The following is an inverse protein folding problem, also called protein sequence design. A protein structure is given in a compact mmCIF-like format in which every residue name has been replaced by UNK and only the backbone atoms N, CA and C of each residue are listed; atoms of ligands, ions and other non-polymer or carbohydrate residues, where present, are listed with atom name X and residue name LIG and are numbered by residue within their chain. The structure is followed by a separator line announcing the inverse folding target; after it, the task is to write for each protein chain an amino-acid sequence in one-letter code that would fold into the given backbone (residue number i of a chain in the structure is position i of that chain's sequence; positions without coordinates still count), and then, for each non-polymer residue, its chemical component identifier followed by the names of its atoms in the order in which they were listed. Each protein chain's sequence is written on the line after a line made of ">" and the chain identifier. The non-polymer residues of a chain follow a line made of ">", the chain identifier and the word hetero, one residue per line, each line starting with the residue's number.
data_IF_419351392996
#
_entry.id   IF_419351392996
#
_cell.length_a   1.000
_cell.length_b   1.000
_cell.length_c   1.000
_cell.angle_alpha   90.00
_cell.angle_beta   90.00
_cell.angle_gamma   90.00
#
_symmetry.space_group_name_H-M   'P 1'
#
loop_
_entity.id
_entity.type
_entity.pdbx_description
1 polymer ?
#
# COMPACT_ATOMS: atom_id res chain seq x y z
N UNK A 1 -8.56 40.43 30.21
CA UNK A 1 -8.40 38.91 29.63
C UNK A 1 -7.84 38.88 29.01
N UNK A 2 -6.44 38.97 28.58
CA UNK A 2 -6.13 38.73 27.58
C UNK A 2 -5.55 37.32 27.10
N UNK A 3 -6.31 36.51 26.30
CA UNK A 3 -6.07 35.39 25.48
C UNK A 3 -4.34 35.39 25.04
N UNK A 4 -3.89 34.79 25.80
CA UNK A 4 -2.46 34.35 25.13
C UNK A 4 -2.82 33.29 23.89
N UNK A 5 -2.81 33.45 22.95
CA UNK A 5 -2.50 32.82 21.25
C UNK A 5 -1.39 31.85 21.64
N UNK A 6 -1.41 30.72 22.63
CA UNK A 6 -0.18 29.54 22.50
C UNK A 6 0.25 30.01 20.79
N UNK A 7 1.43 29.61 20.02
CA UNK A 7 2.08 30.20 18.98
C UNK A 7 1.72 28.68 18.64
N UNK A 8 0.86 27.66 17.92
CA UNK A 8 0.73 26.91 17.47
C UNK A 8 1.61 26.39 16.30
N UNK A 9 2.46 24.93 16.85
CA UNK A 9 3.61 25.15 16.03
C UNK A 9 3.71 25.05 14.53
N UNK A 10 3.90 25.92 13.72
CA UNK A 10 3.36 26.37 12.33
C UNK A 10 4.85 25.88 11.97
N UNK A 11 4.24 24.76 11.21
CA UNK A 11 5.39 23.84 10.73
C UNK A 11 5.43 23.96 9.14
N UNK A 12 6.78 24.48 8.61
CA UNK A 12 6.71 24.52 7.31
C UNK A 12 7.28 22.90 6.56
N UNK A 13 6.41 22.79 5.71
CA UNK A 13 6.67 21.60 4.81
C UNK A 13 7.05 22.08 3.48
N UNK A 14 7.87 21.48 2.30
CA UNK A 14 8.43 21.94 1.18
C UNK A 14 7.92 20.50 0.11
N UNK A 15 6.74 20.59 -0.71
CA UNK A 15 6.67 20.15 -1.99
C UNK A 15 6.78 20.63 -3.16
N UNK A 16 7.48 19.01 -3.79
CA UNK A 16 7.74 19.31 -5.11
C UNK A 16 6.85 19.80 -5.83
N UNK A 17 6.60 20.88 -6.69
CA UNK A 17 5.42 21.44 -8.01
C UNK A 17 5.24 20.46 -8.93
N UNK A 18 6.11 19.72 -9.40
CA UNK A 18 5.77 18.48 -10.04
C UNK A 18 4.65 17.68 -10.19
N UNK A 19 3.97 17.57 -8.44
CA UNK A 19 3.54 16.82 -8.26
C UNK A 19 1.64 17.68 -8.87
N UNK A 20 1.55 18.67 -8.89
CA UNK A 20 1.15 19.67 -9.58
C UNK A 20 0.54 19.60 -11.39
N UNK A 21 2.06 19.10 -11.76
CA UNK A 21 1.56 18.91 -13.06
C UNK A 21 1.53 17.62 -13.85
N UNK A 22 1.68 16.85 -12.32
CA UNK A 22 1.80 15.24 -13.40
C UNK A 22 0.01 15.09 -13.74
N UNK A 23 -0.13 14.62 -14.71
CA UNK A 23 -1.07 14.71 -15.84
C UNK A 23 -1.94 13.31 -15.38
N UNK A 24 -1.30 12.16 -14.51
CA UNK A 24 -1.78 11.15 -14.05
C UNK A 24 -1.63 10.99 -12.77
N UNK A 25 -2.28 12.36 -11.77
CA UNK A 25 -2.39 12.68 -10.48
C UNK A 25 -4.00 13.47 -11.03
N UNK A 26 -5.01 12.85 -10.51
CA UNK A 26 -6.13 14.19 -9.96
C UNK A 26 -5.80 14.61 -8.66
N UNK A 27 -6.83 15.52 -7.63
CA UNK A 27 -6.47 16.71 -7.44
C UNK A 27 -6.32 15.68 -5.84
N UNK A 28 -7.27 14.53 -5.77
CA UNK A 28 -7.18 13.49 -4.46
C UNK A 28 -5.89 13.04 -4.01
N UNK A 29 -5.76 12.38 -5.41
CA UNK A 29 -4.14 12.26 -5.69
C UNK A 29 -2.75 13.07 -4.48
N UNK A 30 -2.97 14.37 -5.41
CA UNK A 30 -1.61 15.66 -4.60
C UNK A 30 -2.39 15.57 -3.35
N UNK A 31 -3.47 16.18 -3.27
CA UNK A 31 -3.62 16.76 -1.45
C UNK A 31 -3.27 15.63 -1.26
N UNK A 32 -3.56 14.08 -1.37
CA UNK A 32 -3.22 13.48 -0.17
C UNK A 32 -1.47 13.33 -0.01
N UNK A 33 -0.60 13.35 -1.10
CA UNK A 33 0.73 13.46 -1.21
C UNK A 33 1.07 14.52 -0.46
N UNK A 34 -0.08 15.73 -0.45
CA UNK A 34 0.32 17.37 0.57
C UNK A 34 0.30 16.54 1.78
N UNK A 35 -0.95 16.41 2.61
CA UNK A 35 -1.48 15.35 3.84
C UNK A 35 -0.29 14.67 4.23
N UNK A 36 0.53 13.79 3.59
CA UNK A 36 1.43 12.62 3.53
C UNK A 36 2.74 13.09 4.00
N UNK A 37 3.00 14.30 2.98
CA UNK A 37 4.32 15.12 2.84
C UNK A 37 4.50 15.85 4.40
N UNK A 38 2.59 16.82 4.69
CA UNK A 38 2.90 17.60 6.43
C UNK A 38 2.99 17.00 7.17
N UNK A 39 2.81 15.77 7.31
CA UNK A 39 2.66 14.72 8.79
C UNK A 39 4.30 13.82 9.05
N UNK A 40 4.70 15.01 9.52
CA UNK A 40 6.27 14.68 10.66
C UNK A 40 6.19 12.94 10.83
N UNK A 41 7.76 12.20 10.61
CA UNK A 41 7.94 10.98 10.97
C UNK A 41 7.06 10.01 11.28
N UNK A 42 6.02 10.25 11.70
CA UNK A 42 5.12 9.13 11.92
C UNK A 42 3.96 9.14 10.94
N UNK A 43 4.14 9.50 10.23
CA UNK A 43 3.24 9.36 8.73
C UNK A 43 2.99 7.39 9.17
N UNK A 44 3.59 6.93 10.18
CA UNK A 44 3.58 5.59 10.73
C UNK A 44 2.10 5.28 11.97
N UNK A 45 1.93 6.50 12.23
CA UNK A 45 0.89 6.58 13.22
C UNK A 45 -0.82 6.80 12.72
N UNK A 46 -0.70 7.37 11.19
CA UNK A 46 -1.46 7.40 10.37
C UNK A 46 -2.78 6.34 10.13
N UNK A 47 -3.60 6.85 10.56
CA UNK A 47 -4.69 6.21 10.15
C UNK A 47 -5.01 6.39 8.83
N UNK A 48 -5.91 5.70 8.14
CA UNK A 48 -6.24 5.88 6.63
C UNK A 48 -7.48 6.87 6.69
N UNK A 49 -8.29 6.64 8.02
CA UNK A 49 -9.57 7.68 8.01
C UNK A 49 -8.88 9.18 8.45
N UNK A 50 -7.79 9.60 9.00
CA UNK A 50 -7.45 10.43 9.77
C UNK A 50 -6.67 11.02 8.38
N UNK A 51 -5.94 10.14 7.55
CA UNK A 51 -5.60 10.96 5.94
C UNK A 51 -6.81 11.17 5.11
N UNK A 52 -7.98 10.48 5.11
CA UNK A 52 -8.53 11.38 4.57
C UNK A 52 -9.68 12.21 4.78
N UNK A 53 -10.07 11.88 6.02
CA UNK A 53 -10.28 13.31 6.98
C UNK A 53 -9.12 14.87 6.45
N UNK A 54 -8.42 14.72 6.70
CA UNK A 54 -7.16 15.97 6.29
C UNK A 54 -7.20 16.18 5.01
N UNK A 55 -7.40 15.19 3.83
CA UNK A 55 -7.58 15.58 2.59
C UNK A 55 -8.78 15.73 2.03
N UNK A 56 -9.93 16.05 3.17
CA UNK A 56 -11.35 16.37 2.77
C UNK A 56 -11.95 15.51 1.89
N UNK A 57 -11.93 13.82 1.85
CA UNK A 57 -12.43 13.10 1.07
C UNK A 57 -12.67 11.93 1.71
N UNK A 58 -13.72 11.18 0.81
CA UNK A 58 -14.04 9.73 1.82
C UNK A 58 -12.96 8.69 1.77
N UNK A 59 -12.78 7.59 2.83
CA UNK A 59 -11.62 7.11 2.72
C UNK A 59 -12.02 5.90 1.27
N UNK A 60 -12.93 5.72 0.47
CA UNK A 60 -12.11 5.34 -0.71
C UNK A 60 -11.78 6.40 -1.58
N UNK A 61 -12.58 7.64 -2.16
CA UNK A 61 -10.85 8.16 -2.40
C UNK A 61 -9.60 8.09 -1.55
N UNK A 62 -9.83 8.22 -0.74
CA UNK A 62 -8.09 7.93 -0.26
C UNK A 62 -7.45 6.98 -0.54
N UNK A 63 -7.98 5.92 -0.80
CA UNK A 63 -7.29 4.29 -1.18
C UNK A 63 -7.13 4.54 -2.94
N UNK A 64 -7.93 5.16 -3.67
CA UNK A 64 -7.60 5.70 -5.17
C UNK A 64 -6.51 6.31 -4.98
N UNK A 65 -6.31 7.54 -4.54
CA UNK A 65 -5.16 8.32 -4.68
C UNK A 65 -4.16 7.89 -4.39
N UNK A 66 -4.24 7.15 -3.03
CA UNK A 66 -2.82 6.51 -2.49
C UNK A 66 -2.31 5.32 -3.21
N UNK A 67 -3.03 4.92 -4.42
CA UNK A 67 -2.73 3.91 -5.48
C UNK A 67 -1.75 5.07 -6.67
N UNK A 68 -2.46 5.52 -6.96
CA UNK A 68 -2.02 6.52 -8.25
C UNK A 68 -0.59 6.81 -7.76
N UNK A 69 -0.52 7.31 -6.33
CA UNK A 69 0.46 7.75 -6.13
C UNK A 69 2.13 6.99 -5.85
N UNK A 70 1.50 5.54 -5.85
CA UNK A 70 2.50 4.41 -5.63
C UNK A 70 2.69 3.74 -7.34
N UNK A 71 1.71 3.66 -7.91
CA UNK A 71 2.00 3.66 -9.30
C UNK A 71 2.82 4.69 -10.18
N UNK A 72 2.85 5.73 -9.46
CA UNK A 72 4.48 6.86 -10.16
C UNK A 72 4.95 7.18 -8.80
N UNK A 73 5.25 5.91 -7.81
CA UNK A 73 6.56 5.42 -7.21
C UNK A 73 6.61 7.09 -6.47
N UNK A 74 5.94 7.66 -6.04
CA UNK A 74 5.43 9.17 -5.28
C UNK A 74 5.70 8.64 -3.56
N UNK A 75 5.42 7.42 -3.07
CA UNK A 75 5.15 6.60 -1.82
C UNK A 75 5.42 5.44 -2.49
N UNK A 76 6.18 4.67 -1.26
CA UNK A 76 6.21 3.55 -1.44
C UNK A 76 5.18 2.35 -1.19
N UNK A 77 5.49 1.05 -1.44
CA UNK A 77 4.47 -0.19 -1.80
C UNK A 77 4.11 -0.40 -0.01
N UNK A 78 5.01 -0.06 0.89
CA UNK A 78 5.31 -0.75 2.14
C UNK A 78 4.40 0.87 2.86
N UNK A 79 3.98 1.80 2.49
CA UNK A 79 3.40 2.55 3.28
C UNK A 79 2.08 2.37 2.70
N UNK A 80 1.53 2.23 1.77
CA UNK A 80 0.36 2.18 1.38
C UNK A 80 -0.39 0.76 1.69
N UNK A 81 0.18 -0.39 1.68
CA UNK A 81 0.10 -1.89 2.58
C UNK A 81 0.13 -1.37 3.74
N UNK A 82 0.59 -0.66 4.69
CA UNK A 82 0.58 -0.34 6.11
C UNK A 82 -0.79 0.47 6.64
N UNK A 83 -1.05 1.63 5.50
CA UNK A 83 -2.63 2.06 5.66
C UNK A 83 -3.82 1.28 5.21
N UNK A 84 -3.77 1.02 3.98
CA UNK A 84 -4.72 0.36 2.99
C UNK A 84 -5.00 -1.35 3.92
N UNK A 85 -4.56 -2.01 4.03
CA UNK A 85 -3.97 -3.43 4.42
C UNK A 85 -4.73 -4.14 3.28
N UNK A 86 -4.41 -5.49 2.95
CA UNK A 86 -4.11 -6.66 1.90
C UNK A 86 -5.76 -6.52 1.48
N UNK A 87 -6.84 -6.49 2.64
CA UNK A 87 -8.04 -6.72 2.05
C UNK A 87 -8.60 -5.41 1.37
N UNK A 88 -8.19 -4.29 2.05
CA UNK A 88 -8.59 -3.20 0.85
C UNK A 88 -8.09 -2.63 0.09
N UNK A 89 -6.81 -3.88 -0.51
CA UNK A 89 -6.40 -3.68 -1.61
C UNK A 89 -6.44 -3.96 -3.00
N UNK A 90 -7.66 -3.07 -3.80
CA UNK A 90 -8.42 -3.53 -4.91
C UNK A 90 -7.59 -3.97 -5.98
N UNK A 91 -5.94 -3.89 -6.00
CA UNK A 91 -4.65 -4.34 -6.68
C UNK A 91 -4.94 -6.01 -6.62
N UNK A 92 -5.03 -6.27 -5.59
CA UNK A 92 -4.63 -7.93 -4.78
C UNK A 92 -6.64 -8.86 -5.37
N UNK A 93 -6.45 -9.79 -6.10
CA UNK A 93 -7.08 -10.43 -6.16
C UNK A 93 -7.71 -11.43 -5.34
N UNK A 94 -8.69 -11.76 -4.93
CA UNK A 94 -8.79 -12.68 -3.88
C UNK A 94 -8.07 -14.17 -3.37
N UNK A 95 -7.18 -14.92 -5.03
CA UNK A 95 -6.49 -15.76 -5.05
C UNK A 95 -5.18 -14.87 -4.09
N UNK A 96 -4.57 -14.21 -4.64
CA UNK A 96 -3.22 -13.16 -3.65
C UNK A 96 -4.06 -13.19 -2.44
N UNK A 97 -4.75 -12.05 -2.06
CA UNK A 97 -5.29 -12.16 -0.80
C UNK A 97 -5.04 -13.80 0.31
N UNK A 98 -5.83 -14.56 -0.35
CA UNK A 98 -6.12 -15.69 0.08
C UNK A 98 -4.45 -16.76 0.28
N UNK A 99 -3.63 -16.50 -0.66
CA UNK A 99 -2.26 -17.11 -0.58
C UNK A 99 -1.48 -16.24 0.44
N UNK A 100 -1.45 -14.81 0.54
CA UNK A 100 -0.75 -14.02 1.19
C UNK A 100 -0.55 -14.37 2.79
N UNK A 101 -2.34 -14.71 3.34
CA UNK A 101 -2.89 -15.37 4.27
C UNK A 101 -2.29 -16.38 4.84
N UNK A 102 -2.47 -17.70 4.22
CA UNK A 102 -1.95 -18.41 4.34
C UNK A 102 -0.18 -18.59 4.24
N UNK A 103 0.69 -17.75 3.55
CA UNK A 103 2.10 -17.81 3.73
C UNK A 103 2.11 -17.06 5.22
N UNK A 104 1.92 -16.39 5.64
CA UNK A 104 1.59 -15.31 7.15
C UNK A 104 1.67 -16.44 8.02
N UNK A 105 0.83 -17.72 8.26
CA UNK A 105 0.49 -18.39 8.76
C UNK A 105 1.73 -19.69 8.89
N UNK A 106 2.30 -19.64 7.59
CA UNK A 106 3.51 -20.65 6.88
C UNK A 106 4.60 -20.03 6.52
N UNK A 107 5.45 -19.46 7.41
CA UNK A 107 6.45 -18.44 7.07
C UNK A 107 7.46 -18.94 6.16
N UNK A 108 7.63 -20.32 6.53
CA UNK A 108 8.69 -21.11 5.90
C UNK A 108 8.12 -22.11 4.50
N UNK A 109 6.95 -21.98 4.02
CA UNK A 109 6.58 -22.58 2.75
C UNK A 109 7.21 -22.42 1.85
N UNK A 110 7.71 -23.14 1.03
CA UNK A 110 8.09 -23.17 -0.20
C UNK A 110 7.61 -23.29 -1.54
N UNK A 111 7.66 -22.92 -2.70
CA UNK A 111 7.13 -22.58 -3.87
C UNK A 111 6.34 -24.09 -4.34
N UNK A 112 7.41 -25.45 -4.32
CA UNK A 112 6.99 -26.98 -4.24
C UNK A 112 5.71 -27.26 -3.34
N UNK A 113 6.19 -26.78 -1.96
CA UNK A 113 5.15 -27.19 -1.09
C UNK A 113 3.65 -26.36 -1.55
N UNK A 114 3.60 -25.37 -2.07
CA UNK A 114 2.75 -24.16 -2.51
C UNK A 114 2.00 -25.00 -3.68
N UNK A 115 2.44 -25.60 -4.77
CA UNK A 115 2.51 -26.05 -5.90
C UNK A 115 1.53 -27.31 -5.89
N UNK A 116 2.13 -27.96 -4.26
CA UNK A 116 1.57 -29.24 -4.63
C UNK A 116 0.34 -29.46 -3.68
N UNK A 117 -0.30 -28.17 -2.99
CA UNK A 117 -1.38 -27.95 -1.93
C UNK A 117 -2.54 -27.28 -3.54
N UNK A 118 -2.17 -27.00 -4.79
CA UNK A 118 -3.10 -26.80 -5.70
C UNK A 118 -3.37 -27.96 -6.40
N UNK A 119 -2.70 -29.14 -6.84
CA UNK A 119 -2.51 -30.57 -6.87
C UNK A 119 -3.65 -31.23 -5.95
N UNK A 120 -3.90 -30.99 -4.64
CA UNK A 120 -4.89 -31.38 -3.97
C UNK A 120 -6.67 -30.81 -3.66
N UNK A 121 -6.20 -29.38 -4.28
CA UNK A 121 -7.36 -28.33 -4.17
C UNK A 121 -8.13 -27.95 -5.37
N UNK A 122 -7.71 -28.56 -6.06
CA UNK A 122 -8.35 -28.18 -7.86
C UNK A 122 -7.82 -26.85 -7.92
N UNK A 123 -7.47 -26.02 -7.20
CA UNK A 123 -6.72 -24.78 -8.19
C UNK A 123 -5.61 -25.12 -9.35
N UNK A 124 -5.56 -24.69 -9.92
CA UNK A 124 -4.27 -24.53 -11.13
C UNK A 124 -3.17 -23.81 -11.14
N UNK A 125 -1.85 -24.70 -11.05
CA UNK A 125 -0.58 -23.96 -10.95
C UNK A 125 -0.60 -22.88 -11.28
N UNK A 126 -1.58 -22.79 -12.35
CA UNK A 126 -0.79 -21.12 -13.18
C UNK A 126 -1.42 -20.16 -12.10
N UNK A 127 -2.91 -20.40 -11.56
CA UNK A 127 -3.43 -19.45 -10.50
C UNK A 127 -2.44 -18.89 -9.29
N UNK A 128 -1.49 -20.22 -9.12
CA UNK A 128 -0.62 -19.86 -7.86
C UNK A 128 0.25 -18.95 -8.28
N UNK A 129 0.68 -19.07 -9.78
CA UNK A 129 2.03 -18.40 -10.28
C UNK A 129 1.52 -16.86 -10.28
N UNK A 130 0.20 -16.96 -11.48
CA UNK A 130 -0.46 -15.71 -11.16
C UNK A 130 -1.11 -14.87 -9.69
N UNK A 131 -1.10 -15.44 -9.22
CA UNK A 131 -1.16 -14.53 -7.29
C UNK A 131 -0.01 -14.51 -6.76
N UNK A 132 0.90 -14.81 -7.32
CA UNK A 132 2.80 -14.73 -6.85
C UNK A 132 2.97 -13.75 -7.37
N UNK A 133 2.66 -13.36 -8.53
CA UNK A 133 3.23 -12.28 -9.33
C UNK A 133 2.62 -11.11 -9.58
N UNK A 134 1.56 -11.25 -8.60
CA UNK A 134 0.66 -9.88 -8.19
C UNK A 134 1.00 -9.42 -7.11
N UNK A 135 1.08 -10.37 -6.00
CA UNK A 135 1.96 -9.87 -4.65
C UNK A 135 3.13 -9.39 -4.97
N UNK A 136 3.80 -9.70 -5.77
CA UNK A 136 5.39 -9.57 -5.65
C UNK A 136 4.90 -7.93 -6.91
N UNK A 137 4.26 -7.91 -7.61
CA UNK A 137 4.16 -6.42 -8.18
C UNK A 137 3.51 -5.43 -7.07
N UNK A 138 2.61 -5.48 -6.22
CA UNK A 138 2.23 -4.65 -5.09
C UNK A 138 3.20 -4.88 -3.69
N UNK A 139 4.51 -5.37 -3.91
CA UNK A 139 5.08 -5.18 -2.81
C UNK A 139 4.73 -6.11 -1.33
N UNK A 140 4.23 -6.83 -1.86
CA UNK A 140 3.84 -7.85 -0.75
C UNK A 140 4.64 -8.75 -0.54
N UNK A 141 5.29 -9.63 -1.41
CA UNK A 141 6.31 -10.52 -1.28
C UNK A 141 7.65 -9.95 -0.39
N UNK A 142 8.15 -8.44 -0.41
CA UNK A 142 9.14 -8.48 0.07
C UNK A 142 9.74 -8.52 1.24
N UNK A 143 8.24 -9.06 2.15
CA UNK A 143 8.54 -9.46 3.37
C UNK A 143 8.67 -11.26 3.15
N UNK A 144 8.51 -11.61 1.90
CA UNK A 144 8.98 -13.22 2.13
C UNK A 144 10.09 -13.53 1.22
N UNK A 145 11.27 -13.56 1.78
CA UNK A 145 12.15 -13.75 1.33
C UNK A 145 12.60 -15.37 0.59
N UNK A 146 11.98 -15.92 0.91
CA UNK A 146 12.07 -17.42 0.07
C UNK A 146 11.35 -17.27 -0.90
N UNK A 147 10.06 -16.34 -1.13
CA UNK A 147 8.90 -16.85 -1.91
C UNK A 147 9.47 -16.01 -3.22
N UNK A 148 9.71 -14.55 -2.59
CA UNK A 148 10.74 -13.71 -3.37
C UNK A 148 11.89 -14.15 -4.15
N UNK A 149 12.51 -14.74 -3.61
CA UNK A 149 14.17 -15.48 -4.39
C UNK A 149 13.82 -16.25 -5.52
N UNK A 150 12.04 -17.12 -5.36
CA UNK A 150 11.70 -18.29 -5.97
C UNK A 150 11.14 -17.62 -7.29
N UNK A 151 11.12 -16.39 -7.33
CA UNK A 151 10.35 -15.53 -8.43
C UNK A 151 11.66 -15.22 -9.41
N UNK A 152 12.61 -14.90 -8.79
CA UNK A 152 14.07 -14.43 -9.50
C UNK A 152 14.65 -15.29 -10.18
N UNK A 153 14.77 -16.74 -9.49
CA UNK A 153 15.90 -17.76 -9.90
C UNK A 153 14.84 -19.10 -10.96
#
# INVERSE_FOLDING_TARGET
>A
MTTEITPGNVRNFTVSTEIFYNQSLDIYSQMIYIVLSSSTADSASLTLDEVAKKGRMTTKLAIKAMQALVDEQLIPHKLFRKMIGEFQDDRLSWAAKGLLTYCKEHKNITLPELLALSDQSGEDETSIRKALMELERNGYLEEFTELNKLMHG
#
